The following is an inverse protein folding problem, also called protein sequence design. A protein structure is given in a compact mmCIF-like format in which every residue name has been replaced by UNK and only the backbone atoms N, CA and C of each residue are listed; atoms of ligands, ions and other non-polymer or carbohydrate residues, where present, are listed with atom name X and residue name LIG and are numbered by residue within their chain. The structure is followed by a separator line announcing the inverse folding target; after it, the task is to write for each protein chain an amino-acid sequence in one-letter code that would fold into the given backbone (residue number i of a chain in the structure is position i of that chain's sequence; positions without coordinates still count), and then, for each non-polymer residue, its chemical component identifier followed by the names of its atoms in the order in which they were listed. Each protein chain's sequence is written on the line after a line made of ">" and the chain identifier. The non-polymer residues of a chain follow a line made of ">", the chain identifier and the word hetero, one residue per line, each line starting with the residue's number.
data_IF_379723494277
#
_entry.id   IF_379723494277
#
_cell.length_a   1.000
_cell.length_b   1.000
_cell.length_c   1.000
_cell.angle_alpha   90.00
_cell.angle_beta   90.00
_cell.angle_gamma   90.00
#
_symmetry.space_group_name_H-M   'P 1'
#
loop_
_entity.id
_entity.type
_entity.pdbx_description
1 polymer ?
#
# COMPACT_ATOMS: atom_id res chain seq x y z
N UNK A 1 -19.83 -0.39 -6.44
CA UNK A 1 -18.73 -0.07 -6.00
C UNK A 1 -18.33 -0.53 -4.24
N UNK A 2 -19.55 -1.41 -4.35
CA UNK A 2 -19.65 -1.73 -2.61
C UNK A 2 -18.93 -2.93 -2.21
N UNK A 3 -18.17 -4.13 -3.50
CA UNK A 3 -17.84 -4.97 -3.14
C UNK A 3 -16.29 -5.08 -2.66
N UNK A 4 -15.51 -4.26 -2.93
CA UNK A 4 -13.92 -4.23 -3.36
C UNK A 4 -13.70 -3.90 -1.96
N UNK A 5 -14.19 -2.51 -1.08
CA UNK A 5 -14.18 -1.83 0.39
C UNK A 5 -14.41 -2.94 1.01
N UNK A 6 -16.05 -4.21 0.83
CA UNK A 6 -16.21 -4.89 1.90
C UNK A 6 -14.93 -5.84 2.14
N UNK A 7 -14.36 -6.33 1.30
CA UNK A 7 -13.32 -7.09 0.85
C UNK A 7 -11.96 -6.74 1.78
N UNK A 8 -11.23 -5.76 1.15
CA UNK A 8 -10.45 -5.18 2.18
C UNK A 8 -10.04 -4.78 3.33
N UNK A 9 -11.66 -4.60 4.02
CA UNK A 9 -11.34 -4.43 5.40
C UNK A 9 -11.19 -5.07 6.20
N UNK A 10 -11.19 -6.78 6.16
CA UNK A 10 -11.07 -7.56 6.88
C UNK A 10 -9.87 -8.32 6.77
N UNK A 11 -9.38 -8.53 5.52
CA UNK A 11 -7.75 -8.07 4.86
C UNK A 11 -6.37 -7.42 5.23
N UNK A 12 -7.36 -6.26 5.63
CA UNK A 12 -6.41 -4.88 6.46
C UNK A 12 -6.49 -5.32 7.65
N UNK A 13 -7.46 -5.61 8.49
CA UNK A 13 -7.54 -5.48 10.03
C UNK A 13 -6.61 -6.74 10.28
N UNK A 14 -6.55 -8.28 9.51
CA UNK A 14 -5.86 -9.14 9.70
C UNK A 14 -4.48 -9.08 9.44
N UNK A 15 -4.06 -8.43 8.73
CA UNK A 15 -2.60 -7.41 8.98
C UNK A 15 -2.38 -6.56 9.91
N UNK A 16 -2.87 -5.97 10.58
CA UNK A 16 -2.97 -4.82 11.54
C UNK A 16 -3.10 -3.29 10.55
N UNK A 17 -3.55 -3.36 9.55
CA UNK A 17 -3.85 -2.07 8.71
C UNK A 17 -4.84 -1.66 9.15
N UNK A 18 -4.85 0.13 9.20
CA UNK A 18 -5.87 0.92 9.56
C UNK A 18 -6.09 1.52 8.26
N UNK A 19 -7.57 1.80 7.84
CA UNK A 19 -7.72 2.72 7.23
C UNK A 19 -7.87 3.87 7.06
N UNK A 20 -7.58 4.52 6.31
CA UNK A 20 -7.58 6.37 6.55
C UNK A 20 -8.45 6.70 5.77
N UNK A 21 -8.47 6.68 4.67
CA UNK A 21 -9.51 6.62 3.78
C UNK A 21 -10.01 6.31 2.20
N UNK A 22 -11.30 6.61 2.26
CA UNK A 22 -11.08 6.27 0.58
C UNK A 22 -11.67 7.79 -0.49
N UNK A 23 -10.73 7.96 -1.61
CA UNK A 23 -11.11 9.03 -2.57
C UNK A 23 -11.62 8.53 -3.93
N UNK A 24 -12.86 8.30 -3.97
CA UNK A 24 -13.14 7.76 -5.75
C UNK A 24 -13.30 6.16 -5.45
N UNK A 25 -12.71 5.44 -6.36
CA UNK A 25 -11.82 4.35 -6.06
C UNK A 25 -10.58 3.87 -5.58
N UNK A 26 -9.98 4.92 -4.84
CA UNK A 26 -8.87 4.71 -4.21
C UNK A 26 -8.62 4.65 -2.81
N UNK A 27 -8.53 3.35 -2.19
CA UNK A 27 -8.48 3.10 -0.80
C UNK A 27 -6.82 3.57 -0.46
N UNK A 28 -6.97 3.82 0.78
CA UNK A 28 -5.63 4.19 1.54
C UNK A 28 -5.90 3.49 3.01
N UNK A 29 -5.02 3.22 3.55
CA UNK A 29 -4.33 2.27 4.20
C UNK A 29 -2.88 2.85 5.23
N UNK A 30 -2.96 2.39 6.32
CA UNK A 30 -1.53 2.59 7.03
C UNK A 30 -1.72 1.47 8.05
N UNK A 31 -0.02 1.10 8.57
CA UNK A 31 -0.03 -0.05 9.35
C UNK A 31 1.21 0.84 10.20
N UNK A 32 1.20 0.97 11.25
CA UNK A 32 1.99 1.31 12.71
C UNK A 32 1.45 2.86 13.37
N UNK A 33 0.55 3.24 12.70
CA UNK A 33 -0.61 4.48 13.19
C UNK A 33 -1.62 3.67 13.90
N UNK A 34 -2.52 4.38 15.00
CA UNK A 34 -1.77 5.33 15.98
C UNK A 34 -0.52 4.47 16.84
N UNK A 35 -0.73 2.78 16.85
CA UNK A 35 0.28 2.49 17.67
C UNK A 35 1.27 1.67 16.94
N UNK A 36 2.30 2.64 17.05
CA UNK A 36 3.98 1.89 16.00
C UNK A 36 3.84 0.74 16.46
N UNK A 37 4.48 -0.17 14.90
CA UNK A 37 4.70 -1.44 14.94
C UNK A 37 6.27 -1.25 14.07
N UNK A 38 7.05 -2.33 14.51
CA UNK A 38 8.52 -2.52 14.13
C UNK A 38 8.02 -2.87 12.84
N UNK A 39 7.40 -4.39 12.92
CA UNK A 39 6.96 -4.68 11.29
C UNK A 39 6.17 -4.65 10.15
N UNK A 40 5.97 -2.89 10.46
CA UNK A 40 4.92 -2.06 9.87
C UNK A 40 4.65 -2.10 7.61
N UNK A 41 5.81 -2.31 7.40
CA UNK A 41 6.74 -2.54 6.35
C UNK A 41 6.07 -4.17 5.93
N UNK A 42 7.03 -5.00 6.34
CA UNK A 42 6.26 -6.69 6.07
C UNK A 42 4.62 -6.47 6.30
N UNK A 43 3.73 -5.89 7.18
CA UNK A 43 2.67 -6.18 7.20
C UNK A 43 1.91 -5.76 6.05
N UNK A 44 2.57 -4.50 5.73
CA UNK A 44 2.20 -3.47 4.49
C UNK A 44 2.27 -4.58 3.17
N UNK A 45 3.15 -5.27 2.87
CA UNK A 45 3.93 -5.90 2.00
C UNK A 45 2.94 -7.09 1.79
N UNK A 46 2.88 -7.90 2.60
CA UNK A 46 1.60 -8.93 2.79
C UNK A 46 0.14 -8.94 2.62
N UNK A 47 -0.06 -7.39 3.76
CA UNK A 47 -1.59 -6.99 3.04
C UNK A 47 -1.71 -7.00 0.83
N UNK A 48 -0.52 -5.87 0.53
CA UNK A 48 -0.42 -6.05 -0.89
C UNK A 48 -0.85 -7.25 -1.43
N UNK A 49 0.16 -7.94 -0.98
CA UNK A 49 -0.19 -9.34 -1.82
C UNK A 49 -1.20 -10.17 -1.61
N UNK A 50 -1.82 -10.20 -0.32
CA UNK A 50 -3.46 -10.89 0.03
C UNK A 50 -4.35 -9.88 -1.19
N UNK A 51 -4.45 -8.76 -0.94
CA UNK A 51 -5.16 -8.00 -1.50
C UNK A 51 -5.11 -8.39 -3.40
N UNK A 52 -3.93 -8.76 -3.66
CA UNK A 52 -3.78 -9.02 -5.49
C UNK A 52 -4.26 -10.23 -5.22
N UNK A 53 -4.20 -11.49 -4.70
CA UNK A 53 -4.30 -12.89 -4.50
C UNK A 53 -5.48 -12.33 -4.58
N UNK A 54 -6.74 -12.04 -4.16
CA UNK A 54 -7.70 -12.04 -3.60
C UNK A 54 -8.64 -11.67 -5.05
N UNK A 55 -7.95 -10.51 -5.78
CA UNK A 55 -8.43 -9.92 -6.67
C UNK A 55 -8.23 -10.84 -7.83
N UNK A 56 -7.66 -11.68 -8.12
CA UNK A 56 -7.12 -12.28 -8.90
C UNK A 56 -8.04 -13.84 -8.65
N UNK A 57 -8.18 -14.23 -7.54
CA UNK A 57 -9.04 -15.33 -7.29
C UNK A 57 -10.63 -14.87 -7.72
N UNK A 58 -10.74 -13.65 -7.47
CA UNK A 58 -12.35 -13.52 -7.85
C UNK A 58 -12.70 -13.09 -9.23
N UNK A 59 -11.15 -12.82 -9.91
CA UNK A 59 -11.64 -12.73 -11.74
C UNK A 59 -11.48 -14.40 -12.25
N UNK A 60 -10.92 -15.09 -11.35
CA UNK A 60 -10.58 -16.91 -11.81
C UNK A 60 -11.97 -17.19 -11.89
N UNK A 61 -12.89 -16.83 -10.80
CA UNK A 61 -14.59 -16.94 -10.97
C UNK A 61 -15.61 -16.43 -11.31
N UNK A 62 -14.89 -15.73 -12.39
CA UNK A 62 -16.04 -14.73 -13.53
C UNK A 62 -16.36 -13.77 -12.87
N UNK A 63 -15.88 -13.35 -11.77
CA UNK A 63 -16.07 -11.74 -11.14
C UNK A 63 -15.76 -10.62 -12.41
N UNK A 64 -15.95 -9.68 -11.46
CA UNK A 64 -15.66 -8.11 -12.50
C UNK A 64 -13.72 -8.04 -12.47
N UNK A 65 -13.75 -7.84 -13.45
CA UNK A 65 -12.02 -7.68 -14.04
C UNK A 65 -11.97 -6.12 -13.45
N UNK A 66 -11.37 -6.16 -12.55
CA UNK A 66 -10.63 -5.13 -12.01
C UNK A 66 -9.11 -4.98 -12.18
N UNK A 67 -8.43 -3.69 -12.73
CA UNK A 67 -7.45 -3.34 -12.65
C UNK A 67 -6.67 -2.99 -11.38
N UNK A 68 -5.87 -3.12 -10.88
CA UNK A 68 -5.57 -3.18 -9.20
C UNK A 68 -4.24 -2.60 -9.46
N UNK A 69 -3.57 -1.56 -8.85
CA UNK A 69 -2.33 -1.09 -8.73
C UNK A 69 -2.55 -0.87 -7.16
N UNK A 70 -1.14 -1.26 -6.66
CA UNK A 70 -1.07 -0.75 -5.21
C UNK A 70 0.63 -0.40 -5.24
N UNK A 71 0.55 1.14 -4.30
CA UNK A 71 1.94 1.98 -3.74
C UNK A 71 2.34 1.76 -2.54
N UNK A 72 3.13 1.41 -1.88
CA UNK A 72 3.72 1.20 -0.86
C UNK A 72 5.47 2.21 -0.16
N UNK A 73 4.42 3.20 0.37
CA UNK A 73 5.87 3.86 0.95
C UNK A 73 5.96 3.61 2.22
N UNK A 74 7.41 3.68 2.92
CA UNK A 74 7.28 3.84 4.10
C UNK A 74 8.25 5.26 5.01
N UNK A 75 7.94 6.29 6.09
CA UNK A 75 8.46 7.14 6.33
C UNK A 75 7.55 7.82 7.52
N UNK A 76 8.08 8.80 8.14
CA UNK A 76 7.50 9.70 8.95
C UNK A 76 6.44 10.14 8.29
N UNK A 77 5.22 9.74 9.53
CA UNK A 77 3.88 10.81 8.89
C UNK A 77 3.34 11.67 10.44
N UNK A 78 2.59 12.55 10.25
CA UNK A 78 1.75 13.60 10.96
C UNK A 78 0.46 12.58 11.41
N UNK A 79 0.06 12.01 12.25
CA UNK A 79 -1.42 11.55 12.00
C UNK A 79 -2.59 12.79 13.33
N UNK A 80 -3.29 12.98 13.09
CA UNK A 80 -4.59 13.71 13.89
C UNK A 80 -5.80 13.90 13.36
N UNK A 81 -6.77 14.57 14.49
CA UNK A 81 -8.17 14.38 14.32
C UNK A 81 -8.50 15.87 13.23
N UNK A 82 -9.43 16.25 12.14
CA UNK A 82 -10.13 16.86 12.13
C UNK A 82 -11.49 17.16 12.28
N UNK A 83 -11.90 17.99 12.28
CA UNK A 83 -13.55 17.97 12.50
C UNK A 83 -13.98 19.22 12.83
N UNK A 84 -15.29 19.87 12.93
CA UNK A 84 -15.91 20.22 13.97
C UNK A 84 -17.01 19.41 14.18
N UNK A 85 -17.96 19.09 13.09
CA UNK A 85 -19.07 18.28 13.72
C UNK A 85 -19.02 16.98 13.47
N UNK A 86 -17.95 16.38 12.75
CA UNK A 86 -17.50 14.79 12.40
C UNK A 86 -16.12 15.29 12.34
N UNK A 87 -15.35 14.46 13.24
CA UNK A 87 -14.28 14.06 13.33
C UNK A 87 -13.35 12.82 12.59
N UNK A 88 -12.91 13.24 11.93
CA UNK A 88 -12.05 12.41 11.21
C UNK A 88 -10.82 12.16 11.43
N UNK A 89 -9.86 10.28 11.84
CA UNK A 89 -8.61 10.67 11.77
C UNK A 89 -8.41 10.61 10.14
N UNK A 90 -6.97 11.64 10.37
CA UNK A 90 -6.18 11.01 9.01
C UNK A 90 -4.88 11.33 8.95
N UNK A 91 -4.08 10.94 8.29
CA UNK A 91 -2.31 11.29 8.29
C UNK A 91 -1.93 11.86 6.99
N UNK A 92 -0.74 12.38 7.05
CA UNK A 92 0.27 13.49 6.48
C UNK A 92 1.62 13.27 6.48
N UNK A 93 2.07 13.84 5.60
CA UNK A 93 3.41 13.53 5.45
C UNK A 93 4.35 13.11 3.90
N UNK A 94 5.41 13.49 3.78
CA UNK A 94 5.91 13.68 2.58
C UNK A 94 5.90 11.79 2.42
N UNK A 95 5.98 10.96 3.38
CA UNK A 95 5.53 9.39 2.87
C UNK A 95 4.46 8.97 2.28
N UNK A 96 3.20 9.34 2.97
CA UNK A 96 2.10 9.96 2.38
C UNK A 96 1.70 9.89 0.69
N UNK A 97 2.85 11.18 0.20
CA UNK A 97 2.32 11.55 -1.08
C UNK A 97 3.64 10.71 -2.09
N UNK A 98 4.62 10.09 -1.26
CA UNK A 98 5.28 8.87 -1.76
C UNK A 98 4.55 7.77 -2.28
N UNK A 99 3.98 7.31 -1.03
CA UNK A 99 2.95 6.47 -1.44
C UNK A 99 2.28 6.30 -2.21
N UNK A 100 1.40 7.08 -2.30
CA UNK A 100 0.67 8.20 -3.52
C UNK A 100 1.24 7.77 -5.15
N UNK A 101 2.41 8.54 -5.33
CA UNK A 101 3.17 7.95 -6.36
C UNK A 101 3.28 7.20 -7.03
N UNK A 102 3.93 6.24 -5.91
CA UNK A 102 4.15 4.53 -6.28
C UNK A 102 2.93 3.79 -6.78
N UNK A 103 1.75 4.50 -6.11
CA UNK A 103 0.24 3.53 -6.89
C UNK A 103 0.12 4.64 -8.24
N UNK A 104 -0.02 5.59 -8.90
CA UNK A 104 -0.19 6.23 -9.85
C UNK A 104 0.74 5.92 -10.69
N UNK A 105 1.70 5.60 -10.55
CA UNK A 105 2.88 4.93 -11.28
C UNK A 105 3.20 3.84 -11.79
N UNK A 106 2.70 2.80 -10.69
CA UNK A 106 2.54 1.35 -10.33
C UNK A 106 1.72 0.73 -11.77
N UNK A 107 2.15 -0.65 -12.23
CA UNK A 107 1.16 -0.87 -13.14
C UNK A 107 -0.02 -2.14 -13.09
N UNK A 108 -1.02 -2.10 -13.90
CA UNK A 108 -1.91 -2.99 -13.05
C UNK A 108 -1.68 -4.75 -12.62
N UNK A 109 -2.40 -5.39 -11.90
CA UNK A 109 -1.97 -6.62 -11.43
C UNK A 109 -0.69 -6.08 -10.23
N UNK A 110 0.08 -5.25 -10.29
CA UNK A 110 1.46 -4.55 -9.57
C UNK A 110 1.47 -4.35 -8.62
N UNK A 111 2.41 -4.50 -7.54
CA UNK A 111 2.45 -3.64 -6.32
C UNK A 111 3.83 -2.72 -6.54
N UNK A 112 4.05 -1.61 -6.35
CA UNK A 112 5.05 -0.78 -6.46
C UNK A 112 5.44 -0.24 -4.98
N UNK A 113 6.77 -0.37 -4.71
CA UNK A 113 7.44 0.04 -3.58
C UNK A 113 8.69 1.27 -3.70
N UNK A 114 7.96 1.98 -2.67
CA UNK A 114 9.30 3.44 -2.71
C UNK A 114 10.42 3.26 -1.89
N UNK A 115 11.47 4.18 -2.29
CA UNK A 115 12.69 3.84 -1.34
C UNK A 115 12.59 3.74 0.21
N UNK A 116 11.91 4.20 0.90
CA UNK A 116 11.35 4.08 2.03
C UNK A 116 11.04 2.40 3.11
N UNK A 117 10.42 1.89 1.97
CA UNK A 117 10.12 0.69 2.10
C UNK A 117 11.19 -0.38 1.96
N UNK A 118 11.55 -0.40 0.49
CA UNK A 118 13.03 -1.40 0.05
C UNK A 118 13.51 -1.63 1.30
N UNK A 119 14.43 -1.02 1.87
CA UNK A 119 15.74 -1.53 2.70
C UNK A 119 14.67 -2.00 4.08
N UNK A 120 13.37 -2.13 4.76
CA UNK A 120 12.64 -2.42 5.34
C UNK A 120 12.05 -4.34 5.15
N UNK A 121 12.01 -4.25 3.92
CA UNK A 121 11.37 -5.82 3.64
C UNK A 121 11.87 -6.41 2.59
N UNK A 122 13.57 -6.07 2.12
CA UNK A 122 14.35 -6.41 0.65
C UNK A 122 14.82 -7.86 1.72
N UNK A 123 15.38 -8.40 2.42
CA UNK A 123 15.68 -9.35 2.92
C UNK A 123 14.42 -10.72 3.22
N UNK A 124 13.39 -10.09 3.02
CA UNK A 124 12.04 -10.99 3.39
C UNK A 124 11.14 -10.72 2.19
N UNK A 125 11.38 -10.06 1.30
CA UNK A 125 10.97 -10.68 -0.19
C UNK A 125 11.73 -10.71 -1.19
N UNK A 126 10.90 -11.21 -2.63
CA UNK A 126 11.81 -10.98 -3.49
C UNK A 126 10.89 -9.60 -4.77
N UNK A 127 12.27 -8.98 -4.45
CA UNK A 127 11.67 -7.65 -5.12
C UNK A 127 12.14 -7.63 -6.74
N UNK A 128 11.27 -6.97 -7.71
CA UNK A 128 12.25 -6.56 -8.66
C UNK A 128 12.34 -5.24 -9.23
N UNK A 129 13.09 -4.75 -9.60
CA UNK A 129 14.19 -3.55 -9.82
C UNK A 129 12.79 -2.98 -10.77
N UNK A 130 12.42 -2.15 -11.00
CA UNK A 130 11.61 -1.02 -11.66
C UNK A 130 12.83 -0.30 -12.57
N UNK A 131 13.54 0.25 -11.53
CA UNK A 131 14.29 1.80 -11.61
C UNK A 131 13.87 3.14 -11.11
N UNK A 132 14.65 4.02 -11.92
CA UNK A 132 14.19 5.36 -11.69
C UNK A 132 12.76 6.17 -12.54
N UNK A 133 12.12 6.74 -11.49
CA UNK A 133 10.91 7.07 -12.22
C UNK A 133 11.19 8.72 -11.74
N UNK A 134 10.44 9.67 -12.81
CA UNK A 134 10.52 11.24 -12.25
C UNK A 134 8.90 11.20 -11.01
N UNK A 135 9.41 11.89 -10.20
CA UNK A 135 8.13 12.28 -9.04
C UNK A 135 8.79 14.11 -9.26
N UNK A 136 7.17 14.63 -9.33
CA UNK A 136 7.29 16.00 -9.58
C UNK A 136 7.46 16.58 -8.08
N UNK A 137 8.49 17.76 -7.95
CA UNK A 137 9.46 18.49 -6.65
C UNK A 137 10.27 17.29 -5.98
N UNK A 138 10.71 16.00 -6.24
CA UNK A 138 11.66 15.47 -5.51
C UNK A 138 13.09 14.79 -6.59
N UNK A 139 12.54 15.07 -7.74
CA UNK A 139 13.61 14.49 -8.60
C UNK A 139 13.34 12.75 -9.33
N UNK A 140 14.10 11.89 -9.61
CA UNK A 140 14.26 10.60 -9.90
C UNK A 140 14.37 9.78 -8.43
N UNK A 141 13.26 9.45 -8.63
CA UNK A 141 13.20 7.96 -6.99
C UNK A 141 13.66 6.44 -7.33
N UNK A 142 14.43 5.95 -6.96
CA UNK A 142 14.83 4.42 -7.45
C UNK A 142 13.52 3.62 -6.39
N UNK A 143 12.50 2.57 -7.46
CA UNK A 143 11.70 2.20 -7.54
C UNK A 143 11.77 0.45 -7.93
N UNK A 144 10.76 -0.33 -7.16
CA UNK A 144 11.09 -1.65 -7.23
C UNK A 144 9.72 -2.20 -7.16
N UNK A 145 9.44 -3.47 -7.78
CA UNK A 145 7.55 -4.15 -7.61
C UNK A 145 8.29 -5.52 -6.75
N UNK A 146 7.23 -5.50 -5.83
CA UNK A 146 7.19 -6.62 -4.76
C UNK A 146 6.23 -8.26 -5.53
N UNK A 147 7.15 -9.19 -5.30
CA UNK A 147 6.86 -10.09 -6.26
C UNK A 147 6.08 -11.55 -5.09
N UNK A 148 7.51 -11.25 -4.29
CA UNK A 148 6.53 -12.37 -3.20
C UNK A 148 7.06 -13.28 -1.71
N UNK A 149 6.57 -13.19 -0.61
CA UNK A 149 7.85 -13.71 -0.04
C UNK A 149 8.77 -14.49 -0.30
N UNK A 150 9.68 -14.24 0.35
CA UNK A 150 11.32 -15.39 0.40
C UNK A 150 10.67 -16.76 1.59
N UNK A 151 10.94 -17.55 0.60
CA UNK A 151 11.28 -18.41 1.57
C UNK A 151 12.19 -18.66 2.33
N UNK A 152 12.61 -18.61 3.91
CA UNK A 152 14.34 -19.05 4.37
C UNK A 152 14.49 -20.15 3.99
N UNK A 153 15.69 -19.89 3.38
CA UNK A 153 16.44 -21.28 3.40
C UNK A 153 16.56 -22.30 4.31
#
# INVERSE_FOLDING_TARGET
>A
MTGVQTCALPISRARGAEKIRTIGDNWMGVVGVPSPRRDHAVCAALLALDMLAFVRERQAQGGICLEFRIGINSGPVVGGVIGRDKFVFDIWGDAVNLASRMESTSLPGRVQIGPGTYPLIKDRFRLEPRGRIEIKGKGEVETWFLLSPQTPA
#
